data_IF_907767202509
#
_entry.id   IF_907767202509
#
_cell.length_a   1.000
_cell.length_b   1.000
_cell.length_c   1.000
_cell.angle_alpha   90.00
_cell.angle_beta   90.00
_cell.angle_gamma   90.00
#
_symmetry.space_group_name_H-M   'P 1'
#
loop_
_entity.id
_entity.type
_entity.pdbx_description
1 polymer ?
#
# COMPACT_ATOMS: atom_id res chain seq x y z
N UNK A 1 52.98 -50.95 1.70
CA UNK A 1 53.24 -49.28 0.72
C UNK A 1 52.36 -49.01 -0.46
N UNK A 2 51.56 -48.27 -0.67
CA UNK A 2 51.26 -47.09 0.01
C UNK A 2 49.94 -47.08 -0.90
N UNK A 3 48.70 -46.23 -0.20
CA UNK A 3 47.69 -45.60 -0.70
C UNK A 3 47.75 -43.84 -1.75
N UNK A 4 47.78 -44.24 -2.90
CA UNK A 4 46.64 -42.69 -2.60
C UNK A 4 45.59 -42.57 -3.36
N UNK A 5 44.52 -42.26 -2.80
CA UNK A 5 43.47 -41.06 -2.50
C UNK A 5 43.00 -40.51 -3.99
N UNK A 6 41.83 -40.56 -2.93
CA UNK A 6 40.72 -40.21 -4.29
C UNK A 6 40.55 -38.74 -4.26
N UNK A 7 39.97 -37.51 -5.28
CA UNK A 7 39.69 -36.43 -5.16
C UNK A 7 38.57 -36.10 -6.04
N UNK A 8 37.49 -35.83 -5.04
CA UNK A 8 36.27 -36.23 -5.96
C UNK A 8 36.35 -34.41 -5.98
N UNK A 9 35.86 -33.77 -6.50
CA UNK A 9 35.53 -32.12 -7.10
C UNK A 9 34.42 -31.94 -6.73
N UNK A 10 34.05 -31.23 -5.62
CA UNK A 10 33.16 -30.55 -5.20
C UNK A 10 33.23 -28.45 -5.92
N UNK A 11 32.08 -28.60 -6.47
CA UNK A 11 32.22 -26.77 -7.32
C UNK A 11 31.25 -25.81 -6.16
N UNK A 12 31.64 -25.68 -5.82
CA UNK A 12 31.09 -24.30 -4.48
C UNK A 12 30.34 -23.35 -5.30
N UNK A 13 29.09 -23.29 -5.11
CA UNK A 13 28.14 -22.09 -5.41
C UNK A 13 28.37 -20.92 -4.32
N UNK A 14 29.04 -19.89 -4.87
CA UNK A 14 29.00 -18.54 -3.57
C UNK A 14 27.70 -18.47 -3.38
N UNK A 15 27.11 -17.96 -2.39
CA UNK A 15 26.02 -17.28 -2.07
C UNK A 15 26.49 -15.92 -1.63
N UNK A 16 25.80 -14.97 -2.53
CA UNK A 16 26.14 -13.76 -2.65
C UNK A 16 24.89 -13.36 -1.58
N UNK A 17 25.52 -12.76 -0.67
CA UNK A 17 24.90 -12.15 0.53
C UNK A 17 24.41 -10.71 0.14
N UNK A 18 22.75 -10.63 0.49
CA UNK A 18 22.20 -8.97 0.05
C UNK A 18 23.04 -7.78 1.07
N UNK A 19 23.68 -6.90 0.68
CA UNK A 19 24.00 -5.31 1.96
C UNK A 19 23.24 -5.41 2.52
N UNK A 20 23.70 -5.35 4.12
CA UNK A 20 22.77 -4.95 4.55
C UNK A 20 21.68 -3.50 4.52
N UNK A 21 20.55 -3.68 4.61
CA UNK A 21 19.31 -2.58 4.10
C UNK A 21 19.57 -1.42 4.79
N UNK A 22 20.00 -0.62 4.61
CA UNK A 22 20.20 0.48 5.54
C UNK A 22 18.63 1.03 5.61
N UNK A 23 18.14 1.02 7.73
CA UNK A 23 17.09 1.16 7.70
C UNK A 23 16.35 2.37 7.14
N UNK A 24 15.05 2.69 6.17
CA UNK A 24 14.70 3.31 5.36
C UNK A 24 14.30 5.07 6.80
N UNK A 25 14.92 5.77 7.04
CA UNK A 25 14.75 6.73 8.36
C UNK A 25 12.85 7.22 7.78
N UNK A 26 12.38 7.36 8.82
CA UNK A 26 10.85 7.37 8.85
C UNK A 26 10.74 8.73 7.95
N UNK A 27 11.26 9.41 7.52
CA UNK A 27 11.48 10.77 6.75
C UNK A 27 10.95 10.29 5.31
N UNK A 28 11.77 9.14 4.95
CA UNK A 28 11.81 8.71 3.51
C UNK A 28 10.32 8.27 3.47
N UNK A 29 9.66 7.27 4.01
CA UNK A 29 7.99 6.90 3.96
C UNK A 29 7.19 8.54 3.90
N UNK A 30 7.51 9.45 4.05
CA UNK A 30 6.60 10.31 3.50
C UNK A 30 7.08 11.30 2.01
N UNK A 31 7.83 10.48 1.51
CA UNK A 31 7.90 10.79 0.01
C UNK A 31 7.23 10.65 -0.72
N UNK A 32 6.89 11.39 -1.99
CA UNK A 32 6.26 11.95 -3.39
C UNK A 32 5.52 10.00 -3.41
N UNK A 33 4.23 9.92 -3.77
CA UNK A 33 3.59 8.32 -4.31
C UNK A 33 2.76 8.89 -5.32
N UNK A 34 3.71 8.93 -6.73
CA UNK A 34 2.43 9.51 -7.77
C UNK A 34 2.15 10.82 -7.50
N UNK A 35 2.59 12.00 -7.52
CA UNK A 35 2.03 12.84 -7.04
C UNK A 35 1.44 13.34 -5.55
N UNK A 36 1.41 12.26 -4.60
CA UNK A 36 0.93 12.67 -3.40
C UNK A 36 1.69 12.21 -2.23
N UNK A 37 1.84 13.17 -1.02
CA UNK A 37 2.36 12.91 0.01
C UNK A 37 1.84 12.01 0.84
N UNK A 38 2.45 11.84 1.80
CA UNK A 38 1.19 10.78 3.16
C UNK A 38 1.99 11.61 4.56
N UNK A 39 0.70 12.28 4.59
CA UNK A 39 1.36 13.45 6.05
C UNK A 39 0.93 13.06 7.39
N UNK A 40 0.21 12.00 7.43
CA UNK A 40 -0.03 11.20 8.61
C UNK A 40 0.21 9.71 8.57
N UNK A 41 0.65 9.52 9.61
CA UNK A 41 0.59 7.83 10.19
C UNK A 41 0.37 7.56 11.24
N UNK A 42 -0.54 6.45 11.70
CA UNK A 42 -1.20 6.08 13.13
C UNK A 42 -0.07 5.51 13.76
N UNK A 43 0.14 5.77 15.28
CA UNK A 43 1.35 5.55 15.78
C UNK A 43 1.31 3.93 16.21
N UNK A 44 1.61 3.63 16.09
CA UNK A 44 2.07 1.97 16.07
C UNK A 44 1.72 1.06 14.94
N UNK A 45 2.21 2.38 13.72
CA UNK A 45 2.24 1.41 12.29
C UNK A 45 3.88 0.82 12.37
N UNK A 46 3.91 -0.01 11.28
CA UNK A 46 4.98 -0.87 11.16
C UNK A 46 5.98 -0.02 10.53
N UNK A 47 7.40 -0.32 10.37
CA UNK A 47 8.34 0.67 9.66
C UNK A 47 8.98 0.29 8.47
N UNK A 48 8.31 -1.09 8.24
CA UNK A 48 8.73 -1.71 7.09
C UNK A 48 7.91 -1.22 5.72
N UNK A 49 8.43 -0.38 4.71
CA UNK A 49 7.82 0.84 4.17
C UNK A 49 8.47 -0.64 2.71
N UNK A 50 7.32 -0.60 1.68
CA UNK A 50 7.97 -0.97 0.32
C UNK A 50 6.77 -0.12 -0.93
N UNK A 51 6.97 -0.21 -1.75
CA UNK A 51 6.40 0.88 -3.16
C UNK A 51 6.12 -0.40 -4.05
N UNK A 52 4.90 -0.66 -4.81
CA UNK A 52 4.65 -0.94 -6.09
C UNK A 52 4.43 -0.77 -7.01
N UNK A 53 4.67 -1.19 -8.29
CA UNK A 53 3.53 -0.76 -9.51
C UNK A 53 3.03 -2.25 -9.91
N UNK A 54 1.89 -1.80 -10.06
CA UNK A 54 0.97 -2.93 -11.05
C UNK A 54 -0.07 -2.19 -11.75
N UNK A 55 -0.74 -3.21 -12.65
CA UNK A 55 -2.02 -2.68 -13.26
C UNK A 55 -3.00 -3.48 -13.15
N UNK A 56 -4.03 -3.27 -12.97
CA UNK A 56 -5.32 -4.38 -12.90
C UNK A 56 -6.35 -3.66 -14.01
N UNK A 57 -7.52 -3.99 -14.80
CA UNK A 57 -8.21 -4.10 -15.98
C UNK A 57 -8.02 -2.54 -16.21
N UNK A 58 -6.88 -2.26 -17.23
CA UNK A 58 -5.92 -0.97 -17.15
C UNK A 58 -5.95 -0.23 -16.60
N UNK A 59 -6.18 0.03 -15.22
CA UNK A 59 -5.75 0.86 -14.32
C UNK A 59 -4.39 0.84 -13.64
N UNK A 60 -3.45 1.89 -13.37
CA UNK A 60 -2.19 1.83 -13.30
C UNK A 60 -2.54 2.26 -11.48
N UNK A 61 -1.18 1.36 -10.69
CA UNK A 61 -1.31 1.80 -9.11
C UNK A 61 0.13 1.67 -8.98
N UNK A 62 -0.28 2.61 -8.42
CA UNK A 62 1.11 3.09 -7.45
C UNK A 62 1.27 2.93 -6.23
N UNK A 63 1.14 2.00 -5.38
CA UNK A 63 1.27 1.70 -4.43
C UNK A 63 2.51 2.01 -3.29
N UNK A 64 1.88 2.45 -1.49
CA UNK A 64 2.99 2.25 -0.75
C UNK A 64 2.58 1.44 0.23
N UNK A 65 2.91 0.76 1.18
CA UNK A 65 2.61 -0.42 2.33
C UNK A 65 3.56 -0.13 2.94
N UNK A 66 2.65 -0.46 4.29
CA UNK A 66 3.25 -0.23 5.56
C UNK A 66 3.10 -1.80 6.28
N UNK A 67 4.57 -2.53 6.81
CA UNK A 67 3.95 -3.61 7.47
C UNK A 67 5.22 -3.50 8.15
N UNK A 68 4.25 -5.07 9.39
CA UNK A 68 4.83 -4.78 10.29
C UNK A 68 5.19 -6.83 10.20
N UNK A 69 6.52 -6.88 11.09
CA UNK A 69 6.70 -8.22 11.58
C UNK A 69 5.81 -8.84 12.29
N UNK A 70 5.61 -10.36 12.50
CA UNK A 70 4.71 -10.80 13.05
C UNK A 70 5.14 -12.01 14.42
N UNK A 71 5.34 -11.92 15.33
CA UNK A 71 5.84 -12.95 16.16
C UNK A 71 6.22 -14.42 15.97
N UNK A 72 5.59 -14.92 15.20
CA UNK A 72 5.23 -16.26 14.59
C UNK A 72 6.09 -16.45 13.20
N UNK A 73 6.46 -15.12 12.67
CA UNK A 73 6.59 -14.87 11.63
C UNK A 73 6.12 -14.72 10.30
N UNK A 74 6.51 -14.49 9.20
CA UNK A 74 5.47 -13.44 8.21
C UNK A 74 5.70 -12.26 8.84
N UNK A 75 4.54 -11.32 7.92
CA UNK A 75 4.30 -9.77 8.06
C UNK A 75 2.58 -9.80 7.70
N UNK A 76 2.57 -8.65 8.30
CA UNK A 76 0.88 -8.44 8.56
C UNK A 76 1.23 -6.59 7.80
N UNK A 77 0.05 -6.04 6.68
CA UNK A 77 0.17 -4.90 6.76
C UNK A 77 -0.94 -4.08 7.57
N UNK A 78 -0.16 -3.36 7.79
CA UNK A 78 -0.81 -2.26 8.81
C UNK A 78 -1.60 -1.08 7.77
N UNK A 79 -1.03 -0.33 6.94
CA UNK A 79 -1.18 0.30 6.26
C UNK A 79 -1.05 0.35 4.71
N UNK A 80 -1.94 0.55 3.42
CA UNK A 80 -2.04 0.51 2.61
C UNK A 80 -2.14 1.76 1.17
N UNK A 81 -1.62 2.47 0.68
CA UNK A 81 -2.17 3.67 -0.15
C UNK A 81 -1.59 3.36 -1.06
N UNK A 82 -3.11 3.80 -2.10
CA UNK A 82 -2.80 3.32 -3.54
C UNK A 82 -3.19 4.87 -4.54
N UNK A 83 -2.50 4.85 -5.26
CA UNK A 83 -2.77 5.92 -6.34
C UNK A 83 -2.95 5.65 -7.40
N UNK A 84 -4.40 5.51 -8.17
CA UNK A 84 -4.90 4.69 -9.17
C UNK A 84 -4.98 5.95 -10.24
N UNK A 85 -4.64 5.19 -11.89
CA UNK A 85 -4.72 6.55 -12.79
C UNK A 85 -5.21 5.03 -13.59
N UNK A 86 -6.15 5.70 -14.68
CA UNK A 86 -6.96 5.36 -15.49
C UNK A 86 -7.96 5.79 -16.41
N UNK A 87 -8.36 5.84 -17.78
CA UNK A 87 -9.46 6.39 -18.22
C UNK A 87 -10.76 5.99 -17.61
N UNK A 88 -11.31 5.18 -16.91
CA UNK A 88 -12.39 4.70 -16.34
C UNK A 88 -12.66 5.42 -14.61
N UNK A 89 -11.35 6.15 -14.61
CA UNK A 89 -11.97 6.71 -13.25
C UNK A 89 -12.26 7.90 -13.15
N UNK A 90 -13.39 8.11 -14.07
CA UNK A 90 -14.27 9.24 -14.29
C UNK A 90 -14.68 10.26 -13.37
N UNK A 91 -15.11 9.60 -12.54
CA UNK A 91 -15.94 10.38 -11.04
C UNK A 91 -16.00 9.59 -10.05
N UNK A 92 -16.31 9.87 -8.99
CA UNK A 92 -16.04 9.12 -7.38
C UNK A 92 -16.96 8.30 -8.00
N UNK A 93 -18.22 7.92 -8.94
CA UNK A 93 -18.82 6.63 -8.82
C UNK A 93 -18.20 6.12 -9.93
N UNK A 94 -17.83 6.20 -10.58
CA UNK A 94 -17.09 5.05 -11.71
C UNK A 94 -15.81 5.05 -10.66
N UNK A 95 -15.17 5.79 -9.73
CA UNK A 95 -14.01 5.22 -8.76
C UNK A 95 -14.82 3.47 -7.79
N UNK A 96 -15.94 3.63 -7.39
CA UNK A 96 -16.39 2.84 -6.15
C UNK A 96 -17.01 1.96 -7.10
N UNK A 97 -17.15 1.53 -7.99
CA UNK A 97 -17.60 0.76 -9.02
C UNK A 97 -16.66 0.13 -9.34
N UNK A 98 -15.13 0.75 -9.72
CA UNK A 98 -14.25 0.08 -9.71
C UNK A 98 -13.57 -0.76 -8.76
N UNK A 99 -13.71 -0.20 -7.05
CA UNK A 99 -12.93 -0.70 -6.03
C UNK A 99 -14.08 -1.76 -5.78
N UNK A 100 -15.37 -1.94 -6.21
CA UNK A 100 -16.31 -3.02 -5.61
C UNK A 100 -15.66 -4.02 -6.54
N UNK A 101 -15.40 -4.11 -7.97
CA UNK A 101 -14.96 -5.12 -8.89
C UNK A 101 -13.46 -5.47 -8.05
N UNK A 102 -12.70 -4.61 -7.87
CA UNK A 102 -11.19 -4.82 -7.44
C UNK A 102 -10.92 -5.33 -6.24
N UNK A 103 -12.16 -4.86 -5.08
CA UNK A 103 -12.40 -5.92 -4.01
C UNK A 103 -13.02 -7.36 -3.44
N UNK A 104 -13.77 -7.77 -5.03
CA UNK A 104 -14.68 -8.48 -5.15
C UNK A 104 -16.03 -8.18 -4.02
N UNK A 105 -16.36 -6.91 -3.51
CA UNK A 105 -17.19 -6.57 -2.68
C UNK A 105 -18.39 -6.85 -3.53
N UNK A 106 -19.59 -7.11 -2.26
CA UNK A 106 -20.99 -6.91 -2.88
C UNK A 106 -21.39 -5.66 -2.53
N UNK A 107 -21.78 -5.08 -4.10
CA UNK A 107 -22.44 -3.75 -3.42
C UNK A 107 -23.85 -3.12 -2.80
N UNK A 108 -24.66 -4.45 -2.59
CA UNK A 108 -25.64 -4.45 -1.71
C UNK A 108 -25.10 -4.14 -0.42
N UNK A 109 -24.38 -5.13 -0.02
CA UNK A 109 -23.32 -5.28 1.65
C UNK A 109 -22.67 -4.31 1.73
N UNK A 110 -21.61 -3.69 0.82
CA UNK A 110 -20.75 -3.07 1.18
C UNK A 110 -21.23 -1.29 1.22
N UNK A 111 -21.27 -1.23 2.85
CA UNK A 111 -21.64 -0.10 3.53
C UNK A 111 -20.58 0.77 3.65
N UNK A 112 -20.94 2.27 2.94
CA UNK A 112 -19.75 3.36 2.84
C UNK A 112 -20.37 4.57 3.12
N UNK A 113 -20.08 5.57 3.93
CA UNK A 113 -20.27 6.52 4.87
C UNK A 113 -19.45 7.23 3.80
N UNK A 114 -19.92 8.97 3.32
CA UNK A 114 -19.73 10.38 2.87
C UNK A 114 -18.75 11.12 3.53
N UNK A 115 -17.77 11.11 3.09
CA UNK A 115 -16.47 12.15 3.51
C UNK A 115 -16.13 13.35 2.46
N UNK A 116 -15.70 14.24 2.56
CA UNK A 116 -14.90 15.40 2.09
C UNK A 116 -13.39 15.33 2.07
N UNK A 117 -12.57 15.52 1.03
CA UNK A 117 -10.84 15.53 1.53
C UNK A 117 -10.51 16.87 0.51
N UNK A 118 -10.49 17.67 1.53
CA UNK A 118 -9.81 18.88 1.00
C UNK A 118 -11.14 19.49 -0.28
N UNK A 119 -11.83 19.01 -0.44
CA UNK A 119 -13.45 19.20 -1.37
C UNK A 119 -13.48 18.59 -2.10
N UNK A 120 -12.74 17.28 -2.22
CA UNK A 120 -13.06 16.28 -3.25
C UNK A 120 -13.68 15.45 -2.01
N UNK A 121 -15.57 14.66 -2.77
CA UNK A 121 -15.90 13.49 -2.26
C UNK A 121 -15.42 12.58 -2.26
N UNK A 122 -15.61 11.60 -1.08
CA UNK A 122 -15.34 10.16 -1.04
C UNK A 122 -15.84 9.29 -0.23
N UNK A 123 -15.83 8.33 -0.07
CA UNK A 123 -16.03 7.33 0.68
C UNK A 123 -15.36 6.63 1.37
N UNK A 124 -16.01 6.19 2.70
CA UNK A 124 -15.17 5.26 3.74
C UNK A 124 -16.09 4.25 4.45
N UNK A 125 -15.32 3.51 4.94
CA UNK A 125 -16.02 2.06 5.57
C UNK A 125 -15.03 0.98 5.68
N UNK A 126 -15.20 0.39 6.78
CA UNK A 126 -14.54 -0.83 6.70
C UNK A 126 -13.18 -1.26 6.70
N UNK A 127 -12.36 -0.36 7.34
CA UNK A 127 -10.72 0.59 7.53
C UNK A 127 -10.45 0.65 5.62
N UNK A 128 -10.81 1.32 4.91
CA UNK A 128 -10.62 2.10 3.89
C UNK A 128 -11.84 3.33 3.51
N UNK A 129 -10.56 3.68 2.87
CA UNK A 129 -10.83 5.15 2.78
C UNK A 129 -10.88 5.78 0.69
N UNK A 130 -11.36 5.84 0.31
CA UNK A 130 -11.53 6.75 -1.26
C UNK A 130 -12.30 7.93 -1.66
N UNK A 131 -11.40 8.43 -2.50
CA UNK A 131 -11.95 9.61 -3.60
C UNK A 131 -11.46 9.73 -4.50
N UNK A 132 -12.12 10.46 -5.58
CA UNK A 132 -11.48 10.74 -6.73
C UNK A 132 -11.45 12.51 -7.04
N UNK A 133 -9.90 12.25 -6.90
CA UNK A 133 -9.26 13.67 -6.73
C UNK A 133 -9.11 14.41 -7.88
N UNK A 134 -9.05 13.85 -9.30
CA UNK A 134 -9.60 14.49 -10.63
C UNK A 134 -9.67 13.49 -11.64
N UNK A 135 -10.43 14.02 -13.06
CA UNK A 135 -10.64 12.74 -13.88
C UNK A 135 -9.76 11.92 -14.06
N UNK A 136 -9.74 10.81 -14.00
CA UNK A 136 -8.78 9.22 -14.12
C UNK A 136 -7.67 9.53 -13.24
N UNK A 137 -8.10 9.88 -12.13
CA UNK A 137 -7.20 9.93 -10.87
C UNK A 137 -7.77 9.40 -9.53
N UNK A 138 -7.21 8.63 -8.94
CA UNK A 138 -8.19 8.31 -7.37
C UNK A 138 -7.19 7.93 -6.85
N UNK A 139 -7.32 8.17 -5.60
CA UNK A 139 -6.40 7.70 -4.00
C UNK A 139 -7.56 7.13 -2.96
N UNK A 140 -6.82 5.81 -2.97
CA UNK A 140 -7.35 4.50 -1.80
C UNK A 140 -6.20 4.75 -0.82
N UNK A 141 -6.81 4.73 0.40
CA UNK A 141 -5.88 4.28 1.84
C UNK A 141 -6.55 2.97 2.57
N UNK A 142 -5.77 1.67 3.05
CA UNK A 142 -6.31 0.86 3.88
C UNK A 142 -6.07 0.80 5.11
N UNK A 143 -6.17 0.23 6.06
CA UNK A 143 -6.11 0.36 7.54
C UNK A 143 -6.51 -1.06 8.00
N UNK A 144 -5.69 -1.44 8.95
CA UNK A 144 -6.04 -2.40 9.38
C UNK A 144 -7.35 -2.38 10.35
N UNK A 145 -8.60 -2.55 10.65
CA UNK A 145 -9.63 -2.00 11.46
C UNK A 145 -9.65 -2.54 12.59
N UNK A 146 -8.22 -3.82 12.75
CA UNK A 146 -8.38 -4.57 14.45
C UNK A 146 -7.33 -3.98 15.08
N UNK A 147 -6.65 -3.13 14.55
CA UNK A 147 -5.46 -2.47 14.92
C UNK A 147 -5.50 -0.65 15.42
N UNK A 148 -6.28 -0.04 14.35
CA UNK A 148 -6.65 1.20 14.43
C UNK A 148 -7.75 1.31 13.95
N UNK A 149 -8.56 2.41 15.04
CA UNK A 149 -9.76 2.63 14.45
C UNK A 149 -10.28 3.53 13.64
N UNK A 150 -11.11 4.04 13.06
CA UNK A 150 -11.55 4.31 12.13
C UNK A 150 -11.29 5.76 11.68
N UNK A 151 -10.72 6.35 13.51
CA UNK A 151 -10.31 8.09 13.23
C UNK A 151 -9.15 8.54 12.74
N UNK A 152 -8.22 6.80 12.88
CA UNK A 152 -7.27 7.06 12.23
C UNK A 152 -6.45 7.05 11.02
N UNK A 153 -7.56 6.02 10.31
CA UNK A 153 -8.21 6.23 9.09
C UNK A 153 -8.56 7.69 8.05
N UNK A 154 -9.45 7.93 9.27
CA UNK A 154 -9.91 9.57 8.50
C UNK A 154 -8.06 9.95 8.56
N UNK A 155 -7.65 10.28 10.10
CA UNK A 155 -6.38 10.76 9.21
C UNK A 155 -5.70 11.01 8.63
N UNK A 156 -5.61 9.26 8.52
CA UNK A 156 -4.58 9.03 7.27
C UNK A 156 -4.78 9.80 5.78
N UNK A 157 -6.27 9.33 5.34
CA UNK A 157 -6.87 9.65 4.22
C UNK A 157 -6.62 11.32 4.32
N UNK A 158 -7.39 12.36 5.11
CA UNK A 158 -7.01 13.80 5.17
C UNK A 158 -5.69 13.92 5.39
N UNK A 159 -4.88 13.78 5.40
CA UNK A 159 -3.06 13.79 5.54
C UNK A 159 -3.00 13.30 4.14
N UNK A 160 -3.45 12.81 3.55
CA UNK A 160 -2.94 13.02 1.93
C UNK A 160 -2.65 13.91 1.21
N UNK A 161 -1.76 14.75 0.55
CA UNK A 161 -1.79 15.86 -0.27
C UNK A 161 -1.35 15.68 -1.37
N UNK A 162 -1.34 16.13 -2.75
CA UNK A 162 -1.09 16.35 -3.82
C UNK A 162 0.72 17.04 -2.94
N UNK A 163 1.67 16.70 -4.28
CA UNK A 163 3.06 17.47 -4.15
C UNK A 163 2.82 18.32 -5.09
N UNK A 164 3.01 19.20 -5.66
CA UNK A 164 3.01 20.28 -6.65
C UNK A 164 4.86 19.92 -7.44
#
# INVERSE_FOLDING_TARGET
MGVPTLVLSAALLAVLAPPPSADPAPEAAMQDLSGFAVGHLPEGTGEQVTDFHTEWEDVAFASRVWERPLPEGGYSVDLKVNVMRGERLTDLAAVRAFLTEYHERDPAEWRLTSFQHGGDPGFHGGGLAFWSDEPGVAVEVRLDPHRFPESELMATALGIQRTD
#
